data_IF_542224731142
#
_entry.id   IF_542224731142
#
_cell.length_a   1.000
_cell.length_b   1.000
_cell.length_c   1.000
_cell.angle_alpha   90.00
_cell.angle_beta   90.00
_cell.angle_gamma   90.00
#
_symmetry.space_group_name_H-M   'P 1'
#
loop_
_entity.id
_entity.type
_entity.pdbx_description
1 polymer ?
#
# COMPACT_ATOMS: atom_id res chain seq x y z
N UNK A 1 16.34 -25.21 6.88
CA UNK A 1 15.18 -24.48 6.85
C UNK A 1 14.45 -25.46 5.40
N UNK A 2 13.53 -25.86 5.78
CA UNK A 2 12.18 -25.99 4.70
C UNK A 2 12.04 -24.72 3.66
N UNK A 3 12.01 -25.27 2.63
CA UNK A 3 11.63 -24.43 1.50
C UNK A 3 9.85 -23.58 1.29
N UNK A 4 9.17 -24.28 2.37
CA UNK A 4 7.71 -23.28 2.89
C UNK A 4 8.56 -22.29 3.50
N UNK A 5 9.23 -22.99 4.58
CA UNK A 5 9.85 -21.48 6.31
C UNK A 5 10.44 -20.85 5.40
N UNK A 6 11.20 -20.93 4.47
CA UNK A 6 11.93 -19.81 3.27
C UNK A 6 10.95 -19.06 2.76
N UNK A 7 10.11 -19.60 2.09
CA UNK A 7 9.15 -18.99 1.18
C UNK A 7 7.92 -17.61 2.15
N UNK A 8 7.94 -18.58 3.62
CA UNK A 8 6.76 -17.98 4.83
C UNK A 8 7.55 -16.38 5.09
N UNK A 9 8.88 -16.73 5.25
CA UNK A 9 9.49 -15.07 6.04
C UNK A 9 9.78 -14.35 4.75
N UNK A 10 10.02 -14.74 2.92
CA UNK A 10 9.51 -14.16 2.21
C UNK A 10 8.67 -13.30 1.95
N UNK A 11 7.61 -14.25 1.77
CA UNK A 11 6.36 -13.45 1.75
C UNK A 11 5.76 -12.11 2.86
N UNK A 12 6.36 -12.67 3.78
CA UNK A 12 6.09 -11.82 5.17
C UNK A 12 7.11 -10.44 5.29
N UNK A 13 8.18 -11.02 4.93
CA UNK A 13 9.19 -9.92 4.78
C UNK A 13 8.58 -8.54 3.72
N UNK A 14 8.01 -9.18 2.21
CA UNK A 14 7.37 -8.45 1.44
C UNK A 14 5.88 -7.61 2.03
N UNK A 15 5.10 -8.60 3.11
CA UNK A 15 4.04 -7.64 3.15
C UNK A 15 4.07 -6.75 4.02
N UNK A 16 5.44 -6.31 4.45
CA UNK A 16 5.82 -5.68 5.72
C UNK A 16 6.20 -4.32 4.85
N UNK A 17 6.61 -4.95 3.89
CA UNK A 17 7.38 -3.48 3.20
C UNK A 17 6.28 -3.12 2.53
N UNK A 18 5.41 -3.59 1.83
CA UNK A 18 4.39 -3.11 1.33
C UNK A 18 3.49 -2.26 2.56
N UNK A 19 3.11 -2.80 3.97
CA UNK A 19 2.59 -2.12 4.67
C UNK A 19 3.41 -1.00 5.29
N UNK A 20 4.64 -0.55 4.71
CA UNK A 20 5.21 0.51 5.20
C UNK A 20 5.05 1.57 4.29
N UNK A 21 4.95 1.11 2.14
CA UNK A 21 4.52 1.64 1.22
C UNK A 21 3.31 2.26 1.41
N UNK A 22 2.19 1.39 2.25
CA UNK A 22 0.74 1.68 1.91
C UNK A 22 0.60 2.99 3.18
N UNK A 23 1.26 3.27 4.48
CA UNK A 23 1.80 3.89 5.22
C UNK A 23 1.86 5.45 4.47
N UNK A 24 3.00 5.12 3.95
CA UNK A 24 3.61 6.47 3.03
C UNK A 24 2.66 7.46 2.10
N UNK A 25 1.79 6.43 2.22
CA UNK A 25 0.99 6.85 0.53
C UNK A 25 -0.07 7.29 1.35
N UNK A 26 -1.24 6.72 2.51
CA UNK A 26 -1.77 7.21 3.22
C UNK A 26 -1.30 8.76 4.25
N UNK A 27 -0.40 9.07 4.15
CA UNK A 27 0.41 9.92 4.99
C UNK A 27 0.39 11.03 3.61
N UNK A 28 0.98 11.11 2.53
CA UNK A 28 0.85 12.07 1.01
C UNK A 28 -0.53 12.27 0.85
N UNK A 29 -1.58 11.30 1.02
CA UNK A 29 -2.91 11.41 0.96
C UNK A 29 -3.73 12.87 1.59
N UNK A 30 -3.05 12.32 3.02
CA UNK A 30 -3.73 12.98 4.04
C UNK A 30 -3.03 14.89 3.72
N UNK A 31 -1.81 14.67 3.75
CA UNK A 31 -1.34 15.93 3.29
C UNK A 31 -1.73 16.88 1.98
N UNK A 32 -2.09 15.95 0.80
CA UNK A 32 -2.63 16.33 0.09
C UNK A 32 -4.14 16.84 0.34
N UNK A 33 -4.77 16.19 0.91
CA UNK A 33 -5.90 16.63 1.13
C UNK A 33 -6.39 18.02 2.38
N UNK A 34 -5.39 18.15 2.83
CA UNK A 34 -4.69 19.30 4.37
C UNK A 34 -4.58 20.46 3.70
N UNK A 35 -3.96 20.45 2.45
CA UNK A 35 -3.01 21.49 1.80
C UNK A 35 -4.42 21.76 0.59
N UNK A 36 -5.05 20.82 0.16
CA UNK A 36 -6.47 21.56 -0.68
C UNK A 36 -7.52 22.17 -0.02
N UNK A 37 -7.38 21.33 1.42
CA UNK A 37 -8.65 22.23 2.10
C UNK A 37 -8.13 23.76 2.36
N UNK A 38 -7.29 23.89 2.87
CA UNK A 38 -6.07 25.38 2.72
C UNK A 38 -6.00 26.25 1.99
N UNK A 39 -6.53 25.84 0.33
CA UNK A 39 -6.24 26.43 -0.78
C UNK A 39 -7.70 26.90 -1.22
N UNK A 40 -8.42 26.35 -0.48
CA UNK A 40 -9.84 26.70 -0.91
C UNK A 40 -10.51 25.62 -2.03
N UNK A 41 -10.34 24.65 -2.17
CA UNK A 41 -10.57 23.41 -2.81
C UNK A 41 -10.35 23.54 -4.56
N UNK A 42 -9.18 24.58 -4.71
CA UNK A 42 -9.22 25.42 -5.68
C UNK A 42 -7.80 24.93 -6.63
N UNK A 43 -6.81 23.74 -6.62
CA UNK A 43 -5.58 23.68 -6.76
C UNK A 43 -5.47 22.24 -7.95
N UNK A 44 -5.57 22.15 -8.92
CA UNK A 44 -5.99 21.93 -10.33
C UNK A 44 -4.67 20.84 -10.41
N UNK A 45 -3.48 21.42 -9.59
CA UNK A 45 -1.90 19.84 -10.26
C UNK A 45 -2.79 19.07 -8.97
N UNK A 46 -3.12 18.72 -7.87
CA UNK A 46 -3.47 17.82 -6.74
C UNK A 46 -4.05 16.83 -7.32
N UNK A 47 -4.54 17.14 -7.78
CA UNK A 47 -5.82 15.76 -8.20
C UNK A 47 -5.25 15.05 -8.69
N UNK A 48 -4.67 14.73 -9.52
CA UNK A 48 -3.84 13.90 -10.45
C UNK A 48 -2.69 13.32 -9.58
N UNK A 49 -2.19 14.14 -8.87
CA UNK A 49 -1.40 13.12 -7.53
C UNK A 49 -1.60 11.86 -6.61
N UNK A 50 -3.63 12.56 -6.50
CA UNK A 50 -4.09 12.17 -5.52
C UNK A 50 -4.52 11.03 -6.30
N UNK A 51 -5.03 10.87 -7.22
CA UNK A 51 -5.24 9.97 -8.19
C UNK A 51 -4.37 8.74 -8.43
N UNK A 52 -3.14 9.13 -8.64
CA UNK A 52 -1.90 7.86 -8.84
C UNK A 52 -1.70 7.44 -7.04
N UNK A 53 -1.76 8.10 -5.86
CA UNK A 53 -1.90 7.83 -4.64
C UNK A 53 -2.83 6.93 -4.37
N UNK A 54 -3.81 6.76 -4.94
CA UNK A 54 -4.99 5.84 -4.35
C UNK A 54 -4.80 4.84 -5.24
N UNK A 55 -4.50 5.04 -6.58
CA UNK A 55 -3.94 3.69 -7.63
C UNK A 55 -3.47 3.27 -6.97
N UNK A 56 -2.04 3.12 -6.53
CA UNK A 56 -0.78 2.70 -5.87
C UNK A 56 -1.36 1.80 -4.50
N UNK A 57 -1.35 2.70 -3.56
CA UNK A 57 -2.58 2.03 -2.09
C UNK A 57 -3.86 0.66 -2.66
N UNK A 58 -4.53 0.96 -4.18
CA UNK A 58 -5.27 -0.16 -4.12
C UNK A 58 -4.59 -1.34 -4.70
N UNK A 59 -3.63 -1.53 -5.92
CA UNK A 59 -2.64 -2.17 -6.22
C UNK A 59 -1.89 -2.82 -4.49
N UNK A 60 -1.39 -2.21 -3.53
CA UNK A 60 -0.44 -2.43 -2.58
C UNK A 60 -1.85 -3.70 -1.94
N UNK A 61 -3.43 -3.10 -1.67
CA UNK A 61 -3.78 -4.01 -1.17
C UNK A 61 -4.34 -5.10 -1.71
N UNK A 62 -4.29 -4.91 -3.16
CA UNK A 62 -4.45 -6.40 -4.03
C UNK A 62 -2.99 -7.50 -3.78
N UNK A 63 -2.32 -6.95 -3.57
CA UNK A 63 -0.93 -7.62 -3.90
C UNK A 63 -0.59 -8.27 -2.45
N UNK A 64 -0.91 -7.50 -1.31
CA UNK A 64 -0.91 -8.13 0.23
C UNK A 64 -2.21 -9.18 0.27
N UNK A 65 -3.06 -9.23 -0.39
CA UNK A 65 -4.59 -9.67 -0.15
C UNK A 65 -4.16 -11.46 -1.03
N UNK A 66 -3.13 -10.92 -2.10
CA UNK A 66 -2.54 -12.07 -2.73
C UNK A 66 -1.47 -12.78 -1.75
N UNK A 67 -0.82 -12.16 -1.48
CA UNK A 67 0.33 -12.51 -0.07
C UNK A 67 -0.95 -13.22 1.06
N UNK A 68 -1.52 -12.82 1.68
CA UNK A 68 -2.17 -13.47 2.61
C UNK A 68 -2.91 -14.99 1.97
N UNK A 69 -3.56 -14.94 0.78
CA UNK A 69 -3.72 -15.96 0.27
C UNK A 69 -2.49 -17.04 0.14
N UNK A 70 -1.56 -16.60 -0.25
CA UNK A 70 -0.16 -17.55 -0.50
C UNK A 70 0.19 -18.30 0.58
N UNK A 71 0.15 -17.34 2.07
CA UNK A 71 0.93 -17.44 3.50
C UNK A 71 -0.59 -18.81 3.69
N UNK A 72 -1.69 -18.69 3.62
CA UNK A 72 -2.64 -19.38 4.20
C UNK A 72 -2.55 -20.93 3.46
N UNK A 73 -2.40 -21.23 2.21
CA UNK A 73 -2.11 -22.19 1.39
C UNK A 73 -0.42 -22.55 2.03
N UNK A 74 0.22 -22.22 2.33
CA UNK A 74 1.48 -22.90 2.98
C UNK A 74 1.76 -23.15 4.64
N UNK A 75 0.49 -22.49 5.47
CA UNK A 75 0.28 -22.92 6.27
C UNK A 75 -1.21 -23.82 6.97
N UNK A 76 -1.41 -24.40 6.09
CA UNK A 76 -1.47 -25.69 5.78
C UNK A 76 -0.70 -26.86 5.87
#
# INVERSE_FOLDING_TARGET
MSKDAQEIDRLRAVDKELALADAEFEHQQRRYSDQMERNGGNDWGFGEDLKRIIRNRQSIAEERAEIATRLARLNR
#
